data_IF_380277100275
#
_entry.id   IF_380277100275
#
_cell.length_a   1.000
_cell.length_b   1.000
_cell.length_c   1.000
_cell.angle_alpha   90.00
_cell.angle_beta   90.00
_cell.angle_gamma   90.00
#
_symmetry.space_group_name_H-M   'P 1'
#
loop_
_entity.id
_entity.type
_entity.pdbx_description
1 polymer ?
#
# COMPACT_ATOMS: atom_id res chain seq x y z
N UNK A 1 -12.82 -31.05 3.43
CA UNK A 1 -11.60 -29.73 3.74
C UNK A 1 -12.30 -28.71 2.56
N UNK A 2 -12.06 -29.32 1.48
CA UNK A 2 -12.06 -28.42 0.20
C UNK A 2 -13.94 -27.78 0.29
N UNK A 3 -14.66 -28.76 1.18
CA UNK A 3 -16.24 -27.54 1.05
C UNK A 3 -15.89 -26.59 2.46
N UNK A 4 -15.43 -26.81 2.98
CA UNK A 4 -15.45 -25.88 4.67
C UNK A 4 -14.71 -24.26 4.02
N UNK A 5 -13.29 -24.95 3.40
CA UNK A 5 -12.57 -23.56 2.43
C UNK A 5 -13.67 -22.45 1.69
N UNK A 6 -14.72 -23.33 0.59
CA UNK A 6 -15.39 -22.92 -0.54
C UNK A 6 -16.72 -21.81 0.35
N UNK A 7 -17.09 -22.57 1.74
CA UNK A 7 -18.18 -21.86 2.30
C UNK A 7 -17.55 -20.98 2.87
N UNK A 8 -16.31 -20.64 3.28
CA UNK A 8 -15.45 -19.63 4.02
C UNK A 8 -15.39 -18.60 3.13
N UNK A 9 -15.43 -18.77 1.87
CA UNK A 9 -15.26 -17.88 0.86
C UNK A 9 -16.01 -17.80 0.30
N UNK A 10 -17.47 -17.92 -0.02
CA UNK A 10 -18.93 -17.88 -0.39
C UNK A 10 -19.71 -17.05 0.58
N UNK A 11 -19.33 -17.26 2.12
CA UNK A 11 -19.38 -16.35 3.11
C UNK A 11 -19.41 -15.13 3.20
N UNK A 12 -17.90 -14.77 2.74
CA UNK A 12 -17.39 -13.61 3.18
C UNK A 12 -17.66 -12.74 1.78
N UNK A 13 -17.76 -13.39 0.49
CA UNK A 13 -18.59 -12.07 -1.01
C UNK A 13 -19.70 -12.00 -0.69
N UNK A 14 -21.01 -12.19 0.58
CA UNK A 14 -21.86 -12.44 1.18
C UNK A 14 -22.14 -11.22 1.86
N UNK A 15 -21.31 -11.31 2.89
CA UNK A 15 -21.09 -10.29 3.66
C UNK A 15 -20.76 -8.98 3.23
N UNK A 16 -19.81 -8.83 2.20
CA UNK A 16 -19.44 -7.75 1.63
C UNK A 16 -20.11 -7.19 0.71
N UNK A 17 -20.62 -8.49 -0.16
CA UNK A 17 -22.05 -7.66 -0.82
C UNK A 17 -22.51 -7.04 -0.50
N UNK A 18 -23.09 -7.24 1.20
CA UNK A 18 -24.51 -6.58 1.44
C UNK A 18 -23.56 -5.64 2.15
N UNK A 19 -22.15 -5.04 2.53
CA UNK A 19 -21.97 -4.17 2.87
C UNK A 19 -21.67 -2.96 1.23
N UNK A 20 -21.42 -3.06 0.29
CA UNK A 20 -20.79 -2.70 -1.15
C UNK A 20 -23.05 -2.08 -1.45
N UNK A 21 -24.06 -2.95 -1.29
CA UNK A 21 -24.97 -2.56 -1.57
C UNK A 21 -25.57 -1.17 -0.56
N UNK A 22 -25.11 -1.65 0.55
CA UNK A 22 -25.31 -0.68 1.80
C UNK A 22 -24.66 0.73 1.52
N UNK A 23 -23.23 0.70 0.92
CA UNK A 23 -22.88 1.72 0.61
C UNK A 23 -23.13 2.57 -0.44
N UNK A 24 -23.72 1.80 -1.34
CA UNK A 24 -24.55 1.96 -2.81
C UNK A 24 -25.24 3.03 -2.52
N UNK A 25 -26.56 2.82 -2.03
CA UNK A 25 -27.80 3.25 -1.37
C UNK A 25 -26.81 4.91 -0.96
N UNK A 26 -26.04 5.07 0.53
CA UNK A 26 -25.16 5.93 1.03
C UNK A 26 -24.84 7.23 -0.46
N UNK A 27 -24.01 6.18 -1.36
CA UNK A 27 -23.19 7.27 -2.06
C UNK A 27 -24.68 7.61 -3.03
N UNK A 28 -25.56 7.27 -3.76
CA UNK A 28 -26.64 7.72 -4.67
C UNK A 28 -27.38 9.04 -3.70
N UNK A 29 -27.63 8.99 -2.22
CA UNK A 29 -28.00 9.84 -1.44
C UNK A 29 -27.02 11.49 -1.30
N UNK A 30 -25.80 10.93 -1.18
CA UNK A 30 -24.35 11.90 -1.23
C UNK A 30 -24.63 12.29 -2.45
N UNK A 31 -24.96 11.75 -3.74
CA UNK A 31 -24.68 12.54 -4.74
C UNK A 31 -26.59 13.37 -4.66
N UNK A 32 -27.36 12.98 -4.42
CA UNK A 32 -28.61 13.36 -4.52
C UNK A 32 -28.32 14.63 -3.54
N UNK A 33 -27.93 15.01 -2.44
CA UNK A 33 -27.33 15.96 -1.51
C UNK A 33 -27.19 17.40 -2.09
N UNK A 34 -26.08 16.48 -2.93
CA UNK A 34 -25.33 17.96 -3.60
C UNK A 34 -25.83 18.29 -4.52
N UNK A 35 -26.45 17.76 -5.16
CA UNK A 35 -27.37 18.32 -6.73
C UNK A 35 -28.48 19.25 -5.54
N UNK A 36 -28.74 19.37 -4.75
CA UNK A 36 -29.92 20.26 -3.81
C UNK A 36 -29.29 21.08 -3.49
N UNK A 37 -28.04 20.90 -2.77
CA UNK A 37 -27.43 21.82 -2.20
C UNK A 37 -26.92 22.81 -3.42
N UNK A 38 -26.22 22.37 -4.39
CA UNK A 38 -25.78 22.99 -5.88
C UNK A 38 -26.92 24.03 -6.26
N UNK A 39 -27.94 23.25 -6.84
CA UNK A 39 -29.20 24.33 -7.34
C UNK A 39 -29.60 25.12 -6.05
N UNK A 40 -29.97 24.98 -4.42
CA UNK A 40 -29.80 26.21 -3.74
C UNK A 40 -29.43 27.41 -3.49
N UNK A 41 -28.44 27.08 -3.91
CA UNK A 41 -26.78 28.17 -4.26
C UNK A 41 -27.33 28.66 -5.15
N UNK A 42 -26.98 27.91 -6.39
CA UNK A 42 -27.59 28.78 -7.83
C UNK A 42 -28.80 30.05 -7.47
N UNK A 43 -30.02 29.23 -7.16
CA UNK A 43 -31.51 30.18 -6.70
C UNK A 43 -31.19 31.24 -5.82
N UNK A 44 -30.17 30.94 -4.85
CA UNK A 44 -30.00 32.02 -3.89
C UNK A 44 -28.83 33.22 -4.37
N UNK A 45 -28.22 32.51 -5.23
CA UNK A 45 -27.37 33.90 -5.93
C UNK A 45 -28.23 34.72 -6.83
N UNK A 46 -29.72 34.07 -7.23
CA UNK A 46 -30.36 34.48 -8.10
C UNK A 46 -30.86 35.99 -7.48
N UNK A 47 -31.51 34.97 -6.34
CA UNK A 47 -32.79 36.22 -5.41
C UNK A 47 -31.49 37.31 -4.31
N UNK A 48 -30.29 36.50 -4.13
CA UNK A 48 -29.41 37.88 -3.04
C UNK A 48 -28.47 38.31 -4.04
N UNK A 49 -28.10 38.56 -5.22
CA UNK A 49 -27.40 39.12 -6.05
C UNK A 49 -27.04 40.62 -5.68
N UNK A 50 -28.10 41.46 -5.14
CA UNK A 50 -28.35 42.60 -5.00
C UNK A 50 -27.44 43.10 -3.56
N UNK A 51 -27.28 41.83 -2.74
CA UNK A 51 -26.66 41.92 -0.87
C UNK A 51 -25.57 41.16 -0.87
N UNK A 52 -24.53 41.82 -1.00
CA UNK A 52 -23.36 41.33 -1.28
C UNK A 52 -22.87 40.40 0.17
N UNK A 53 -23.19 41.05 1.30
CA UNK A 53 -22.88 40.44 2.28
C UNK A 53 -23.79 39.26 2.76
N UNK A 54 -24.92 39.10 1.80
CA UNK A 54 -25.82 38.02 2.38
C UNK A 54 -25.46 37.00 1.32
N UNK A 55 -24.64 37.18 0.53
CA UNK A 55 -24.49 35.82 -0.69
C UNK A 55 -22.79 35.75 -0.46
N UNK A 56 -21.78 36.39 0.19
CA UNK A 56 -20.81 35.87 0.84
C UNK A 56 -21.27 34.65 1.95
N UNK A 57 -22.13 34.88 2.59
CA UNK A 57 -22.21 34.09 3.63
C UNK A 57 -22.58 33.37 3.08
N UNK A 58 -23.76 32.62 2.20
CA UNK A 58 -24.29 31.74 1.68
C UNK A 58 -23.47 31.00 0.78
N UNK A 59 -22.45 32.00 0.34
CA UNK A 59 -21.76 30.92 -0.89
C UNK A 59 -20.21 30.35 0.04
N UNK A 60 -20.23 31.10 0.69
CA UNK A 60 -18.95 30.86 1.83
C UNK A 60 -19.60 29.71 2.58
N UNK A 61 -20.55 29.16 3.19
CA UNK A 61 -21.00 28.32 4.09
C UNK A 61 -21.55 27.32 3.60
N UNK A 62 -22.03 27.84 2.30
CA UNK A 62 -22.80 26.75 1.23
C UNK A 62 -21.56 25.91 0.37
N UNK A 63 -20.36 26.27 0.56
CA UNK A 63 -19.42 26.27 -0.69
C UNK A 63 -18.73 25.04 0.43
N UNK A 64 -18.44 25.24 2.12
CA UNK A 64 -17.53 24.72 3.34
C UNK A 64 -18.69 23.78 2.94
N UNK A 65 -19.85 23.56 3.44
CA UNK A 65 -20.77 21.96 3.05
C UNK A 65 -20.81 21.56 2.05
N UNK A 66 -20.59 22.02 1.09
CA UNK A 66 -20.32 21.11 -0.75
C UNK A 66 -18.92 20.66 -0.87
N UNK A 67 -17.81 21.24 -0.33
CA UNK A 67 -16.70 20.60 -0.13
C UNK A 67 -16.33 19.48 1.00
N UNK A 68 -17.09 19.45 1.87
CA UNK A 68 -17.27 18.96 2.94
C UNK A 68 -18.12 17.08 2.67
N UNK A 69 -19.37 17.23 1.94
CA UNK A 69 -19.79 16.38 1.10
C UNK A 69 -19.15 16.21 0.54
N UNK A 70 -18.41 16.46 -0.63
CA UNK A 70 -17.52 15.99 -1.80
C UNK A 70 -16.65 14.88 -0.54
N UNK A 71 -15.68 15.25 0.16
CA UNK A 71 -14.57 14.81 1.13
C UNK A 71 -15.40 13.00 1.20
N UNK A 72 -16.75 13.78 2.01
CA UNK A 72 -17.18 12.58 2.89
C UNK A 72 -17.75 11.24 1.40
N UNK A 73 -18.61 12.03 -0.07
CA UNK A 73 -18.48 10.94 -1.00
C UNK A 73 -17.18 10.25 -1.15
N UNK A 74 -16.45 10.97 -1.67
CA UNK A 74 -15.54 10.08 -1.62
C UNK A 74 -14.41 9.01 -0.87
N UNK A 75 -14.61 9.18 0.57
CA UNK A 75 -14.48 8.08 1.54
C UNK A 75 -15.40 7.08 1.23
N UNK A 76 -16.87 7.16 1.34
CA UNK A 76 -17.83 5.93 1.01
C UNK A 76 -17.18 5.26 -0.21
N UNK A 77 -17.06 6.00 -1.25
CA UNK A 77 -16.44 5.52 -2.81
C UNK A 77 -15.46 4.30 -2.45
N UNK A 78 -14.28 5.14 -1.57
CA UNK A 78 -13.08 4.13 -1.14
C UNK A 78 -13.18 2.97 -0.90
N UNK A 79 -14.50 3.14 0.90
CA UNK A 79 -14.91 2.11 1.36
C UNK A 79 -15.78 1.36 0.23
N UNK A 80 -16.93 1.21 -0.39
CA UNK A 80 -16.79 0.47 -1.74
C UNK A 80 -15.94 -0.44 -2.77
N UNK A 81 -15.26 0.77 -2.61
CA UNK A 81 -14.02 -0.64 -3.71
C UNK A 81 -13.30 -1.10 -2.73
N UNK A 82 -13.05 -1.07 -1.46
CA UNK A 82 -11.99 -1.24 -0.52
C UNK A 82 -13.48 -2.83 -0.63
N UNK A 83 -14.29 -3.04 -0.49
CA UNK A 83 -15.47 -4.35 -0.03
C UNK A 83 -15.21 -4.52 -1.52
N UNK A 84 -15.45 -3.91 -2.77
CA UNK A 84 -15.41 -5.27 -3.93
C UNK A 84 -13.98 -5.44 -3.86
N UNK A 85 -12.91 -5.30 -3.69
CA UNK A 85 -11.52 -5.88 -3.89
C UNK A 85 -11.46 -7.44 -2.73
N UNK A 86 -12.43 -6.94 -1.81
CA UNK A 86 -12.38 -8.60 -1.02
C UNK A 86 -13.34 -9.10 -1.90
N UNK A 87 -14.56 -8.37 -2.07
CA UNK A 87 -15.26 -9.80 -3.06
C UNK A 87 -14.38 -10.54 -4.72
N UNK A 88 -13.59 -9.57 -4.89
CA UNK A 88 -12.84 -9.80 -6.04
C UNK A 88 -11.93 -11.08 -5.98
N UNK A 89 -11.12 -10.91 -4.67
CA UNK A 89 -10.23 -11.76 -3.57
C UNK A 89 -10.99 -13.36 -3.14
N UNK A 90 -11.89 -13.02 -2.67
CA UNK A 90 -12.43 -14.29 -2.65
C UNK A 90 -13.17 -14.90 -3.70
N UNK A 91 -13.71 -14.41 -4.78
CA UNK A 91 -14.14 -15.04 -6.32
C UNK A 91 -13.22 -15.62 -6.80
N UNK A 92 -11.73 -15.05 -6.45
CA UNK A 92 -10.36 -15.88 -7.50
C UNK A 92 -9.86 -16.76 -6.18
N UNK A 93 -10.30 -16.62 -5.09
CA UNK A 93 -9.75 -17.82 -4.20
C UNK A 93 -10.55 -19.08 -4.40
N UNK A 94 -12.09 -18.80 -4.51
CA UNK A 94 -12.46 -20.15 -5.29
C UNK A 94 -12.02 -20.70 -6.54
N UNK A 95 -11.72 -20.23 -7.22
CA UNK A 95 -11.01 -20.99 -8.49
C UNK A 95 -10.29 -21.36 -8.00
N UNK A 96 -8.96 -20.70 -7.24
CA UNK A 96 -7.64 -21.42 -6.79
C UNK A 96 -8.17 -22.88 -6.49
N UNK A 97 -9.13 -22.65 -5.42
CA UNK A 97 -9.42 -23.86 -4.56
C UNK A 97 -9.95 -24.77 -5.83
N UNK A 98 -10.19 -24.86 -6.45
CA UNK A 98 -10.82 -25.48 -7.64
C UNK A 98 -9.74 -26.11 -8.84
N UNK A 99 -8.70 -25.27 -8.24
CA UNK A 99 -7.35 -25.70 -9.44
C UNK A 99 -7.17 -24.80 -10.88
N UNK A 100 -8.06 -23.63 -10.69
CA UNK A 100 -7.60 -22.72 -11.50
C UNK A 100 -6.89 -21.40 -11.45
N UNK A 101 -6.29 -21.14 -11.69
CA UNK A 101 -4.97 -19.96 -11.45
C UNK A 101 -4.64 -19.07 -12.37
N UNK A 102 -5.46 -18.93 -13.51
CA UNK A 102 -4.77 -17.95 -14.65
C UNK A 102 -5.28 -16.62 -14.23
N UNK A 103 -5.83 -16.47 -13.37
CA UNK A 103 -6.04 -14.96 -12.68
C UNK A 103 -5.11 -14.77 -11.97
N UNK A 104 -3.91 -15.26 -11.92
CA UNK A 104 -2.44 -14.91 -10.74
C UNK A 104 -1.54 -14.47 -11.74
N UNK A 105 -0.59 -13.98 -11.42
CA UNK A 105 0.86 -13.67 -12.37
C UNK A 105 1.59 -14.58 -11.70
N UNK A 106 1.77 -15.51 -13.16
CA UNK A 106 2.66 -16.47 -13.32
C UNK A 106 4.32 -17.12 -12.44
N UNK A 107 4.94 -15.31 -12.70
CA UNK A 107 5.93 -15.21 -12.66
C UNK A 107 7.30 -15.67 -13.43
N UNK A 108 6.74 -15.55 -14.72
CA UNK A 108 7.28 -15.70 -16.14
C UNK A 108 8.45 -14.92 -15.98
N UNK A 109 8.59 -13.51 -15.49
CA UNK A 109 10.12 -12.63 -15.38
C UNK A 109 10.77 -12.66 -14.52
N UNK A 110 10.60 -14.02 -13.40
CA UNK A 110 11.40 -14.34 -12.54
C UNK A 110 12.27 -15.66 -12.95
N UNK A 111 11.92 -16.17 -14.46
CA UNK A 111 12.61 -17.33 -14.54
C UNK A 111 13.92 -17.00 -14.67
N UNK A 112 15.13 -18.01 -14.26
CA UNK A 112 16.22 -17.80 -14.50
C UNK A 112 16.67 -19.29 -14.60
N UNK A 113 17.25 -19.91 -15.60
CA UNK A 113 17.78 -21.34 -16.68
C UNK A 113 18.65 -21.79 -15.90
N UNK A 114 20.00 -20.82 -15.35
CA UNK A 114 20.99 -20.96 -14.26
C UNK A 114 21.05 -21.41 -13.23
N UNK A 115 19.58 -20.98 -12.10
CA UNK A 115 19.21 -21.67 -11.23
C UNK A 115 19.42 -23.10 -11.46
N UNK A 116 19.70 -23.35 -9.55
CA UNK A 116 20.64 -24.65 -9.20
C UNK A 116 19.52 -25.71 -9.20
N UNK A 117 18.26 -25.13 -9.33
CA UNK A 117 16.69 -26.16 -9.49
C UNK A 117 15.78 -25.24 -10.14
N UNK A 118 15.65 -23.99 -10.32
CA UNK A 118 14.20 -23.50 -10.31
C UNK A 118 13.67 -23.86 -11.96
N UNK A 119 14.32 -24.05 -12.72
CA UNK A 119 14.13 -24.80 -14.07
C UNK A 119 13.60 -25.88 -13.92
N UNK A 120 13.66 -26.95 -12.90
CA UNK A 120 13.35 -28.50 -13.06
C UNK A 120 12.10 -28.75 -12.12
N UNK A 121 11.94 -27.97 -11.39
CA UNK A 121 10.49 -27.74 -10.37
C UNK A 121 9.50 -26.80 -10.88
N UNK A 122 9.40 -26.89 -12.16
CA UNK A 122 8.68 -26.01 -12.96
C UNK A 122 8.21 -24.61 -11.98
N UNK A 123 9.38 -23.94 -11.37
CA UNK A 123 9.04 -22.85 -10.30
C UNK A 123 8.54 -21.19 -10.87
N UNK A 124 8.00 -21.11 -12.02
CA UNK A 124 8.10 -20.11 -12.30
C UNK A 124 7.03 -20.61 -14.06
N UNK A 125 6.20 -19.47 -14.74
CA UNK A 125 5.17 -19.39 -15.65
C UNK A 125 4.03 -20.36 -15.41
N UNK A 126 3.37 -20.28 -16.48
CA UNK A 126 1.75 -20.62 -16.28
C UNK A 126 2.02 -22.47 -15.17
N UNK A 127 1.03 -22.41 -14.23
CA UNK A 127 0.66 -23.68 -13.96
C UNK A 127 1.57 -23.80 -12.66
N UNK A 128 2.73 -23.29 -12.70
CA UNK A 128 3.94 -23.28 -11.67
C UNK A 128 3.44 -22.88 -9.94
N UNK A 129 4.40 -23.60 -9.12
CA UNK A 129 4.25 -23.36 -8.19
C UNK A 129 4.36 -21.93 -7.60
N UNK A 130 5.26 -20.87 -8.01
CA UNK A 130 5.11 -19.40 -7.81
C UNK A 130 3.80 -18.96 -8.40
N UNK A 131 2.83 -19.51 -9.15
CA UNK A 131 1.38 -18.84 -9.69
C UNK A 131 0.85 -19.80 -8.60
N UNK A 132 0.30 -20.56 -8.08
CA UNK A 132 -0.40 -21.34 -6.90
C UNK A 132 -0.24 -20.32 -6.01
N UNK A 133 1.28 -20.06 -5.14
CA UNK A 133 1.57 -19.14 -3.99
C UNK A 133 1.07 -18.37 -3.76
N UNK A 134 1.93 -17.43 -4.98
CA UNK A 134 1.37 -15.91 -5.04
C UNK A 134 0.01 -15.08 -4.86
N UNK A 135 0.20 -14.36 -4.07
CA UNK A 135 -0.76 -13.74 -4.12
C UNK A 135 -0.59 -12.20 -3.19
N UNK A 136 0.71 -11.74 -4.32
CA UNK A 136 1.26 -10.38 -3.33
C UNK A 136 0.30 -9.60 -3.91
N UNK A 137 0.46 -8.21 -3.31
CA UNK A 137 -0.41 -7.37 -3.82
C UNK A 137 0.82 -6.04 -4.33
N UNK A 138 1.77 -6.41 -3.99
CA UNK A 138 3.36 -5.68 -4.62
C UNK A 138 4.07 -6.08 -5.05
N UNK A 139 4.67 -5.17 -6.39
CA UNK A 139 5.87 -6.07 -7.08
C UNK A 139 6.65 -6.48 -6.58
N UNK A 140 7.53 -5.53 -5.54
CA UNK A 140 8.09 -5.71 -4.32
C UNK A 140 7.77 -6.88 -3.42
N UNK A 141 6.82 -7.15 -3.24
CA UNK A 141 6.19 -8.47 -2.19
C UNK A 141 6.40 -9.23 -3.64
N UNK A 142 6.11 -9.72 -5.03
CA UNK A 142 6.37 -10.71 -5.82
C UNK A 142 8.20 -11.31 -5.80
N UNK A 143 8.99 -9.86 -5.80
CA UNK A 143 10.02 -10.11 -6.22
C UNK A 143 10.96 -10.70 -4.53
N UNK A 144 10.50 -10.24 -3.75
CA UNK A 144 10.41 -10.62 -2.42
C UNK A 144 9.97 -12.71 -2.30
N UNK A 145 8.88 -12.87 -2.73
CA UNK A 145 8.54 -13.97 -3.11
C UNK A 145 9.85 -15.24 -3.64
N UNK A 146 9.57 -14.15 -5.18
CA UNK A 146 10.16 -15.05 -5.77
C UNK A 146 11.87 -15.67 -4.99
N UNK A 147 12.32 -14.72 -4.82
CA UNK A 147 13.95 -14.69 -4.05
C UNK A 147 13.60 -15.29 -2.79
N UNK A 148 12.00 -15.34 -2.04
CA UNK A 148 12.81 -16.99 -1.04
C UNK A 148 12.16 -18.22 -1.61
N UNK A 149 12.05 -18.29 -2.64
CA UNK A 149 11.49 -19.66 -3.48
C UNK A 149 12.82 -20.11 -4.11
N UNK A 150 13.56 -18.87 -4.49
CA UNK A 150 15.00 -19.23 -5.08
C UNK A 150 15.85 -19.25 -4.20
N UNK A 151 16.07 -19.27 -2.65
CA UNK A 151 16.76 -19.46 -1.82
C UNK A 151 17.30 -21.11 -1.52
N UNK A 152 18.78 -20.98 -1.10
CA UNK A 152 19.10 -22.34 -1.22
C UNK A 152 20.02 -22.31 0.33
N UNK A 153 19.97 -21.51 0.98
CA UNK A 153 19.92 -21.62 2.53
C UNK A 153 19.31 -22.05 3.37
N UNK A 154 18.98 -23.24 4.07
CA UNK A 154 18.08 -22.98 5.22
C UNK A 154 17.78 -22.47 6.56
N UNK A 155 18.72 -21.53 6.44
CA UNK A 155 18.84 -20.61 7.69
C UNK A 155 16.90 -20.20 7.84
N UNK A 156 16.62 -20.03 9.17
CA UNK A 156 15.46 -19.74 9.83
C UNK A 156 14.20 -20.06 9.00
N UNK A 157 14.38 -21.58 8.94
CA UNK A 157 13.39 -22.29 8.33
C UNK A 157 12.25 -22.01 8.89
N UNK A 158 12.47 -22.84 10.58
CA UNK A 158 11.59 -22.55 11.63
C UNK A 158 10.70 -21.53 11.81
N UNK A 159 11.52 -20.63 12.17
CA UNK A 159 10.81 -19.15 12.35
C UNK A 159 9.82 -18.69 11.11
N UNK A 160 10.32 -18.87 9.66
CA UNK A 160 9.58 -18.69 8.96
C UNK A 160 8.51 -19.65 8.91
N UNK A 161 8.49 -21.14 9.26
CA UNK A 161 7.61 -21.72 9.37
C UNK A 161 6.31 -21.24 10.47
N UNK A 162 6.78 -20.93 11.18
CA UNK A 162 5.78 -20.03 12.67
C UNK A 162 5.27 -19.23 12.43
N UNK A 163 6.02 -18.06 11.44
CA UNK A 163 5.70 -17.12 11.09
C UNK A 163 4.01 -17.08 10.08
N UNK A 164 4.41 -17.83 9.17
CA UNK A 164 3.50 -18.69 7.98
C UNK A 164 2.62 -19.43 8.59
N UNK A 165 2.57 -20.01 9.33
CA UNK A 165 1.37 -21.09 10.11
C UNK A 165 0.72 -19.97 11.21
N UNK A 166 1.14 -18.41 11.48
CA UNK A 166 0.65 -18.09 12.24
C UNK A 166 -0.15 -17.07 11.63
N UNK A 167 0.45 -16.74 10.47
CA UNK A 167 -0.24 -16.03 9.10
C UNK A 167 -1.52 -16.66 8.62
N UNK A 168 -1.62 -17.64 8.48
CA UNK A 168 -2.29 -18.64 7.78
C UNK A 168 -4.06 -18.69 8.77
N UNK A 169 -3.29 -18.30 10.03
CA UNK A 169 -5.22 -18.26 10.94
C UNK A 169 -5.50 -17.16 10.84
N UNK A 170 -4.82 -16.08 10.08
CA UNK A 170 -5.42 -14.79 10.04
C UNK A 170 -6.51 -14.49 9.14
N UNK A 171 -6.99 -14.90 8.65
CA UNK A 171 -7.53 -14.61 7.45
C UNK A 171 -8.25 -12.87 7.13
N UNK A 172 -8.68 -12.98 8.43
CA UNK A 172 -9.18 -11.54 8.15
C UNK A 172 -8.09 -10.63 7.63
N UNK A 173 -6.57 -10.69 8.35
CA UNK A 173 -5.09 -9.77 8.27
C UNK A 173 -5.15 -9.72 6.79
N UNK A 174 -4.80 -11.23 6.29
CA UNK A 174 -4.75 -11.78 5.18
C UNK A 174 -5.12 -10.83 4.47
N UNK A 175 -6.30 -10.87 3.94
CA UNK A 175 -7.37 -10.30 3.21
C UNK A 175 -7.71 -8.57 2.97
N UNK A 176 -7.55 -8.34 4.19
CA UNK A 176 -7.67 -6.70 4.27
C UNK A 176 -6.58 -6.09 3.78
N UNK A 177 -5.14 -6.71 4.50
CA UNK A 177 -3.64 -6.15 3.89
C UNK A 177 -4.18 -6.15 1.99
N UNK A 178 -3.94 -7.62 2.03
CA UNK A 178 -3.96 -7.70 0.04
C UNK A 178 -5.49 -6.56 -0.49
N UNK A 179 -6.46 -6.24 0.15
CA UNK A 179 -7.71 -5.41 -0.36
C UNK A 179 -6.93 -3.61 -0.37
N UNK A 180 -6.18 -3.55 0.60
CA UNK A 180 -5.64 -2.26 1.31
C UNK A 180 -4.55 -2.29 0.21
N UNK A 181 -3.52 -2.82 -0.36
CA UNK A 181 -2.13 -2.66 -1.19
C UNK A 181 -3.09 -2.52 -2.24
N UNK A 182 -4.09 -3.96 -2.98
CA UNK A 182 -4.59 -3.68 -3.94
C UNK A 182 -4.89 -2.44 -4.30
N UNK A 183 -5.37 -1.74 -4.04
CA UNK A 183 -5.78 -0.14 -3.39
C UNK A 183 -4.63 0.57 -3.97
N UNK A 184 -3.46 0.51 -4.28
CA UNK A 184 -2.36 1.29 -4.68
C UNK A 184 -1.76 0.87 -6.05
N UNK A 185 -1.53 2.42 -6.63
CA UNK A 185 -1.54 2.32 -7.88
C UNK A 185 0.56 2.32 -7.85
N UNK A 186 0.84 0.88 -8.24
CA UNK A 186 1.88 0.08 -7.73
C UNK A 186 3.08 1.26 -8.84
N UNK A 187 2.85 1.84 -10.26
CA UNK A 187 3.64 1.88 -10.71
C UNK A 187 4.85 3.27 -10.88
N UNK A 188 5.23 3.67 -9.87
CA UNK A 188 5.12 4.85 -9.16
C UNK A 188 6.49 5.06 -8.30
N UNK A 189 6.56 3.66 -7.48
CA UNK A 189 7.88 3.46 -6.62
C UNK A 189 8.87 3.48 -6.99
N UNK A 190 9.05 2.86 -7.84
CA UNK A 190 10.98 2.12 -8.35
C UNK A 190 11.79 3.31 -8.59
N UNK A 191 10.94 4.60 -9.04
CA UNK A 191 12.23 5.60 -9.62
C UNK A 191 11.98 6.52 -8.75
N UNK A 192 11.42 6.29 -7.27
CA UNK A 192 11.46 7.41 -6.45
C UNK A 192 13.12 7.42 -5.57
N UNK A 193 12.74 6.47 -5.38
CA UNK A 193 14.40 6.10 -4.33
C UNK A 193 15.22 6.62 -4.20
N UNK A 194 16.10 6.72 -5.90
CA UNK A 194 17.26 7.10 -6.51
C UNK A 194 17.28 8.80 -6.13
N UNK A 195 16.02 9.50 -6.39
CA UNK A 195 15.76 10.86 -6.51
C UNK A 195 15.61 11.15 -5.09
N UNK A 196 15.29 10.48 -3.44
CA UNK A 196 15.51 10.57 -2.04
C UNK A 196 17.09 10.69 -1.76
N UNK A 197 17.81 9.85 -2.85
CA UNK A 197 19.18 9.21 -2.05
C UNK A 197 20.17 10.34 -2.40
N UNK A 198 19.35 11.57 -3.74
CA UNK A 198 20.37 12.68 -4.10
C UNK A 198 20.07 13.62 -3.69
N UNK A 199 18.73 13.65 -3.07
CA UNK A 199 18.32 15.08 -2.78
C UNK A 199 19.32 16.12 -1.83
N UNK A 200 19.52 17.45 -2.83
CA UNK A 200 19.98 18.36 -1.71
C UNK A 200 19.11 19.25 -1.13
N UNK A 201 18.74 19.86 0.11
CA UNK A 201 17.94 20.86 0.66
C UNK A 201 18.60 21.98 -0.06
N UNK A 202 17.29 23.26 -0.29
CA UNK A 202 17.32 23.84 -1.32
C UNK A 202 16.86 25.35 0.10
N UNK A 203 16.30 25.03 0.90
CA UNK A 203 15.32 25.93 1.56
C UNK A 203 15.75 25.63 3.06
N UNK A 204 16.08 27.00 3.83
CA UNK A 204 16.86 27.21 4.93
C UNK A 204 15.37 26.75 6.25
N UNK A 205 15.84 25.97 7.28
CA UNK A 205 15.47 25.52 8.26
C UNK A 205 14.77 26.40 8.95
N UNK A 206 14.55 27.72 8.44
CA UNK A 206 13.72 28.98 9.37
C UNK A 206 12.49 29.45 8.90
N UNK A 207 12.32 29.21 7.59
CA UNK A 207 11.38 29.19 6.79
C UNK A 207 9.87 28.43 7.21
N UNK A 208 10.04 28.08 8.55
CA UNK A 208 8.78 27.31 8.74
C UNK A 208 8.27 28.08 10.25
N UNK A 209 8.96 28.91 10.60
CA UNK A 209 8.80 30.12 11.45
C UNK A 209 8.52 31.25 10.97
N UNK A 210 9.53 31.50 9.89
CA UNK A 210 9.47 32.92 9.41
C UNK A 210 7.93 33.60 8.70
N UNK A 211 7.51 31.68 7.98
CA UNK A 211 6.04 32.13 7.43
C UNK A 211 5.03 32.79 8.56
N UNK A 212 4.91 32.38 9.63
CA UNK A 212 4.00 32.42 10.86
C UNK A 212 3.90 34.20 11.03
N UNK A 213 5.22 34.50 10.83
CA UNK A 213 5.41 36.13 11.20
C UNK A 213 5.06 36.86 9.89
N UNK A 214 5.44 36.42 8.83
CA UNK A 214 4.84 37.37 7.90
C UNK A 214 3.48 37.10 7.63
N UNK A 215 2.91 36.20 7.66
CA UNK A 215 1.51 35.85 7.84
C UNK A 215 1.00 36.97 8.63
N UNK A 216 1.10 37.07 9.91
CA UNK A 216 0.76 37.69 10.82
C UNK A 216 0.77 38.92 10.55
N UNK A 217 2.48 39.43 10.29
CA UNK A 217 2.43 40.91 9.77
C UNK A 217 1.67 41.36 8.77
N UNK A 218 1.57 40.45 7.78
CA UNK A 218 0.54 41.28 6.49
C UNK A 218 -0.99 40.91 7.00
N UNK A 219 -1.44 40.00 7.60
CA UNK A 219 -2.91 40.09 8.27
C UNK A 219 -3.48 41.30 8.85
N UNK A 220 -2.35 41.81 9.82
CA UNK A 220 -2.61 42.41 10.35
C UNK A 220 -2.58 44.02 10.21
N UNK A 221 -0.77 44.24 9.10
CA UNK A 221 -1.39 45.64 8.39
C UNK A 221 -2.71 45.41 7.24
N UNK A 222 -2.90 44.75 6.88
CA UNK A 222 -4.22 44.39 6.03
C UNK A 222 -5.70 44.75 7.10
N UNK A 223 -5.33 44.47 8.57
CA UNK A 223 -7.05 44.31 8.86
C UNK A 223 -6.90 46.02 9.75
N UNK A 224 -5.47 46.77 9.81
CA UNK A 224 -5.11 48.26 10.12
C UNK A 224 -5.57 49.33 9.29
N UNK A 225 -5.18 48.90 8.13
CA UNK A 225 -5.63 49.55 6.85
C UNK A 225 -7.28 49.50 6.56
N UNK A 226 -8.24 48.67 6.96
CA UNK A 226 -9.25 48.56 6.68
C UNK A 226 -10.25 48.98 7.77
N UNK A 227 -8.98 49.57 9.02
CA UNK A 227 -10.10 50.36 10.20
C UNK A 227 -9.42 51.32 10.76
N UNK A 228 -8.06 51.94 9.69
CA UNK A 228 -7.96 53.01 9.76
C UNK A 228 -7.11 53.69 8.81
N UNK A 229 -7.02 55.34 8.66
CA UNK A 229 -6.53 56.00 7.34
C UNK A 229 -4.99 55.57 7.18
N UNK A 230 -4.54 53.90 7.09
CA UNK A 230 -2.91 54.00 7.28
C UNK A 230 -2.71 53.78 5.77
N UNK A 231 -2.05 54.62 5.52
CA UNK A 231 -1.48 54.50 4.02
C UNK A 231 -1.59 53.15 3.60
N UNK A 232 -2.10 52.40 2.37
CA UNK A 232 -2.11 51.26 2.13
C UNK A 232 -0.72 50.67 0.71
N UNK A 233 -0.23 51.92 1.20
CA UNK A 233 1.43 51.04 0.16
C UNK A 233 2.38 50.46 1.71
N UNK A 234 2.38 50.71 2.73
CA UNK A 234 2.92 49.93 4.36
C UNK A 234 2.02 48.31 3.79
N UNK A 235 0.81 47.91 3.67
CA UNK A 235 0.57 46.76 3.14
C UNK A 235 0.82 46.11 2.21
N UNK A 236 1.04 47.05 1.19
CA UNK A 236 1.52 46.92 -0.43
C UNK A 236 3.00 45.76 -0.22
N UNK A 237 4.04 46.75 0.47
CA UNK A 237 5.27 46.12 0.33
C UNK A 237 5.47 44.91 1.24
N UNK A 238 4.81 44.61 2.04
CA UNK A 238 4.97 43.30 2.68
C UNK A 238 4.50 42.52 2.02
N UNK A 239 3.35 42.13 1.22
CA UNK A 239 3.09 41.48 0.14
C UNK A 239 4.25 41.31 -1.30
N UNK A 240 4.27 42.94 -1.70
CA UNK A 240 5.73 42.40 -2.33
C UNK A 240 7.29 41.82 -2.26
N UNK A 241 7.62 41.95 -0.87
CA UNK A 241 8.70 41.16 -0.40
C UNK A 241 8.14 39.58 -0.65
N UNK A 242 7.60 39.22 -0.21
CA UNK A 242 7.01 37.82 -0.06
C UNK A 242 6.92 37.50 -1.15
N UNK A 243 6.17 38.21 -2.30
CA UNK A 243 6.14 37.61 -3.93
C UNK A 243 7.27 37.51 -4.72
N UNK A 244 8.65 38.72 -3.94
CA UNK A 244 9.72 38.19 -4.16
C UNK A 244 10.62 37.48 -4.05
N UNK A 245 10.53 37.21 -2.43
CA UNK A 245 10.83 35.73 -1.82
C UNK A 245 10.62 34.70 -3.18
N UNK A 246 9.03 34.81 -2.52
CA UNK A 246 8.86 33.12 -3.81
C UNK A 246 9.08 32.97 -5.01
N UNK A 247 9.23 34.10 -5.52
CA UNK A 247 9.89 34.17 -7.47
C UNK A 247 10.79 33.64 -7.23
N UNK A 248 12.18 33.86 -6.38
CA UNK A 248 13.70 33.58 -5.82
C UNK A 248 13.42 31.83 -5.98
N UNK A 249 12.93 30.71 -5.60
CA UNK A 249 12.73 29.75 -5.37
C UNK A 249 11.89 29.34 -6.14
N UNK A 250 10.34 29.79 -6.75
CA UNK A 250 9.18 29.03 -7.63
C UNK A 250 9.63 28.30 -8.84
N UNK A 251 11.10 28.62 -9.52
CA UNK A 251 11.78 27.19 -10.27
C UNK A 251 12.33 26.08 -9.63
N UNK A 252 12.84 26.23 -8.61
CA UNK A 252 13.11 25.13 -8.02
C UNK A 252 12.23 24.57 -7.25
N UNK A 253 11.26 24.51 -6.63
CA UNK A 253 9.99 24.25 -5.94
C UNK A 253 9.33 23.55 -6.82
N UNK A 254 8.91 24.33 -8.38
CA UNK A 254 8.35 23.38 -9.63
C UNK A 254 8.71 22.22 -9.47
N UNK A 255 10.38 22.02 -9.91
CA UNK A 255 11.06 20.71 -10.03
C UNK A 255 11.03 20.13 -9.20
N UNK A 256 10.83 19.99 -8.00
CA UNK A 256 10.73 19.32 -6.26
C UNK A 256 9.11 18.73 -7.09
N UNK A 257 8.09 19.63 -6.90
CA UNK A 257 6.65 19.28 -6.96
C UNK A 257 6.31 18.44 -8.02
N UNK A 258 7.13 18.70 -9.04
CA UNK A 258 6.46 17.64 -10.10
C UNK A 258 6.89 16.09 -9.73
N UNK A 259 8.23 15.99 -9.23
CA UNK A 259 8.57 14.74 -8.85
C UNK A 259 7.92 14.04 -7.54
N UNK A 260 7.23 14.54 -6.40
CA UNK A 260 7.13 14.48 -5.76
C UNK A 260 5.66 14.29 -5.23
N UNK A 261 4.98 15.12 -5.47
CA UNK A 261 3.43 15.83 -5.45
C UNK A 261 2.80 14.12 -5.95
N UNK A 262 3.00 13.81 -7.52
CA UNK A 262 2.54 12.25 -7.39
C UNK A 262 2.61 11.24 -6.67
N UNK A 263 3.52 11.24 -5.30
CA UNK A 263 3.92 10.04 -4.57
C UNK A 263 3.09 10.12 -3.44
N UNK A 264 1.81 11.44 -3.16
CA UNK A 264 1.03 11.51 -2.34
C UNK A 264 0.12 10.62 -1.48
N UNK A 265 -0.33 9.92 -3.15
CA UNK A 265 -1.23 8.45 -2.85
C UNK A 265 -0.31 7.28 -2.04
N UNK A 266 1.17 7.21 -3.08
CA UNK A 266 1.75 6.21 -2.71
C UNK A 266 1.79 6.12 -0.77
N UNK A 267 2.69 7.54 -0.40
CA UNK A 267 2.71 7.81 1.00
C UNK A 267 1.32 7.22 1.97
N UNK A 268 0.66 7.86 1.35
CA UNK A 268 -0.53 7.44 1.93
C UNK A 268 -1.20 5.99 1.75
N UNK A 269 -0.85 5.57 1.05
CA UNK A 269 -1.54 3.77 1.11
C UNK A 269 -0.55 3.23 1.61
N UNK A 270 0.89 2.90 1.37
CA UNK A 270 1.73 2.34 2.66
C UNK A 270 1.96 2.74 3.78
N UNK A 271 1.39 4.14 4.15
CA UNK A 271 0.84 4.53 5.50
C UNK A 271 -0.19 3.30 6.23
N UNK A 272 -1.17 3.06 5.66
CA UNK A 272 -2.21 2.28 5.77
C UNK A 272 -1.76 0.63 5.80
N UNK A 273 -0.78 0.46 5.16
CA UNK A 273 -0.10 -0.94 5.35
C UNK A 273 0.13 -1.43 6.08
N UNK A 274 0.97 -0.45 6.71
CA UNK A 274 2.17 -0.03 7.78
C UNK A 274 1.20 -0.28 9.04
N UNK A 275 0.02 1.03 9.28
CA UNK A 275 -0.77 0.66 10.28
C UNK A 275 -1.59 -0.70 10.14
N UNK A 276 -1.96 -1.34 9.60
CA UNK A 276 -2.24 -2.92 9.54
C UNK A 276 -1.49 -3.83 10.51
N UNK A 277 0.18 -3.31 10.02
CA UNK A 277 1.27 -4.26 10.72
C UNK A 277 1.66 -3.86 11.99
N UNK A 278 1.50 -2.49 12.43
CA UNK A 278 1.23 -2.27 13.75
C UNK A 278 0.42 -2.44 14.22
N UNK A 279 -0.84 -2.12 14.14
CA UNK A 279 -1.84 -2.62 14.92
C UNK A 279 -2.63 -4.50 15.04
N UNK A 280 -1.79 -5.02 14.17
CA UNK A 280 -1.91 -6.50 14.22
C UNK A 280 -1.16 -7.01 15.63
N UNK A 281 -1.90 -7.50 16.06
CA UNK A 281 -0.84 -8.60 17.21
C UNK A 281 -0.13 -9.68 16.76
N UNK A 282 0.90 -10.11 17.02
CA UNK A 282 1.65 -11.16 16.23
C UNK A 282 2.16 -11.90 17.37
N UNK A 283 2.76 -13.20 17.21
CA UNK A 283 3.42 -14.13 18.31
C UNK A 283 4.97 -14.57 17.75
N UNK A 284 4.69 -15.06 16.78
CA UNK A 284 5.76 -15.49 16.07
C UNK A 284 7.41 -14.01 15.93
N UNK A 285 8.16 -14.75 16.23
CA UNK A 285 9.66 -13.70 16.39
C UNK A 285 9.99 -12.89 14.95
N UNK A 286 9.77 -13.51 14.07
CA UNK A 286 9.74 -12.72 12.68
C UNK A 286 8.69 -12.11 12.66
N UNK A 287 8.09 -11.85 12.62
CA UNK A 287 6.57 -11.13 12.60
C UNK A 287 6.98 -10.00 13.70
N UNK A 288 7.29 -10.21 15.23
CA UNK A 288 7.34 -9.23 16.08
C UNK A 288 8.95 -8.38 15.51
N UNK A 289 9.73 -8.72 14.76
CA UNK A 289 10.71 -8.31 14.44
C UNK A 289 10.60 -7.28 13.25
N UNK A 290 9.70 -7.70 12.58
CA UNK A 290 9.16 -7.00 11.25
C UNK A 290 8.39 -5.60 12.01
N UNK A 291 7.41 -5.83 13.06
CA UNK A 291 6.43 -4.87 13.50
C UNK A 291 8.02 -4.20 14.21
N UNK A 292 8.56 -4.36 15.22
CA UNK A 292 9.90 -3.42 15.91
C UNK A 292 10.64 -3.02 14.81
N UNK A 293 10.85 -2.98 13.69
CA UNK A 293 11.61 -2.23 12.72
C UNK A 293 10.62 -1.27 11.95
N UNK A 294 9.36 -0.99 12.16
CA UNK A 294 8.61 -0.34 11.54
C UNK A 294 8.37 1.12 13.15
N UNK A 295 8.57 0.42 14.28
CA UNK A 295 8.57 1.42 15.13
C UNK A 295 9.91 2.76 14.87
N UNK A 296 9.65 3.72 15.48
CA UNK A 296 10.54 4.53 15.72
C UNK A 296 10.54 5.31 17.00
N UNK A 297 11.35 5.91 17.79
CA UNK A 297 11.54 6.31 19.06
C UNK A 297 10.03 6.93 19.75
N UNK A 298 9.90 7.96 19.12
CA UNK A 298 8.84 8.96 19.06
C UNK A 298 7.45 8.94 18.73
N UNK A 299 7.15 8.47 17.01
CA UNK A 299 6.25 7.62 16.75
C UNK A 299 6.37 6.41 15.91
N UNK A 300 4.58 6.67 15.70
CA UNK A 300 4.37 5.14 14.41
C UNK A 300 4.55 5.38 12.88
N UNK A 301 5.27 4.33 12.10
CA UNK A 301 6.02 4.87 11.17
C UNK A 301 4.54 4.81 10.29
N UNK A 302 4.05 4.25 10.28
CA UNK A 302 2.18 4.67 9.52
C UNK A 302 1.98 6.67 9.78
N UNK A 303 1.95 6.87 10.95
CA UNK A 303 1.50 8.04 11.41
C UNK A 303 2.85 9.31 10.66
N UNK A 304 4.19 9.08 10.57
CA UNK A 304 4.97 9.73 9.64
C UNK A 304 4.84 9.56 8.08
N UNK A 305 4.59 8.15 7.76
CA UNK A 305 3.76 8.56 5.86
C UNK A 305 2.58 9.59 5.87
N UNK A 306 1.77 9.07 6.80
CA UNK A 306 0.64 9.89 6.54
C UNK A 306 0.91 11.30 6.70
N UNK A 307 2.12 11.48 7.69
CA UNK A 307 2.26 13.30 8.02
C UNK A 307 2.80 13.93 6.37
N UNK A 308 3.87 12.69 5.90
CA UNK A 308 4.49 13.25 4.75
C UNK A 308 3.26 13.64 3.74
N UNK A 309 2.55 12.66 3.28
CA UNK A 309 1.54 12.20 2.26
C UNK A 309 0.67 14.27 2.67
N UNK A 310 -0.06 14.43 4.01
CA UNK A 310 -0.18 15.33 4.05
C UNK A 310 0.62 16.56 3.62
N UNK A 311 1.88 16.67 3.70
CA UNK A 311 2.62 17.53 3.22
C UNK A 311 2.92 17.69 1.52
N UNK A 312 2.50 16.36 1.03
CA UNK A 312 3.00 16.64 -0.56
C UNK A 312 1.28 17.57 -1.00
N UNK A 313 0.55 16.46 -0.37
CA UNK A 313 -0.96 17.44 -0.87
C UNK A 313 -1.37 18.87 -0.37
N UNK A 314 -0.45 19.36 0.36
CA UNK A 314 -0.64 21.15 0.78
C UNK A 314 0.38 21.47 -0.19
N UNK A 315 1.34 21.20 -0.80
CA UNK A 315 1.97 21.29 -1.87
C UNK A 315 1.39 21.29 -3.02
N UNK A 316 1.01 20.69 -3.08
CA UNK A 316 0.25 20.33 -4.35
C UNK A 316 -1.46 21.28 -4.69
N UNK A 317 -1.57 21.87 -3.47
CA UNK A 317 -2.82 22.95 -3.37
C UNK A 317 -2.09 23.60 -4.65
N UNK A 318 -1.17 24.50 -4.47
CA UNK A 318 -0.75 25.23 -5.39
C UNK A 318 -0.70 25.60 -6.45
N UNK A 319 -1.32 24.13 -7.46
CA UNK A 319 -2.10 24.37 -8.51
C UNK A 319 -3.25 24.83 -8.41
N UNK A 320 -4.26 25.20 -7.29
CA UNK A 320 -4.88 26.43 -7.54
C UNK A 320 -4.38 27.63 -7.63
N UNK A 321 -3.98 28.20 -8.79
CA UNK A 321 -4.16 29.68 -8.99
C UNK A 321 -3.91 30.21 -7.93
N UNK A 322 -5.27 30.73 -7.51
CA UNK A 322 -5.84 31.47 -6.45
C UNK A 322 -4.92 31.38 -4.92
N UNK A 323 -5.17 30.17 -4.87
CA UNK A 323 -5.18 29.60 -3.36
C UNK A 323 -3.06 29.60 -3.63
N UNK A 324 -2.72 29.45 -4.65
CA UNK A 324 -1.25 29.34 -4.55
C UNK A 324 -0.67 30.80 -4.97
N UNK A 325 -1.50 31.72 -5.60
CA UNK A 325 -0.93 33.48 -5.24
C UNK A 325 -1.14 33.73 -3.78
N UNK A 326 -2.29 33.75 -3.46
CA UNK A 326 -2.65 34.43 -2.34
C UNK A 326 -1.80 33.95 -0.89
N UNK A 327 -1.46 32.59 -1.06
CA UNK A 327 -0.76 32.04 0.41
C UNK A 327 0.31 32.38 -0.02
N UNK A 328 1.05 32.56 -0.79
CA UNK A 328 2.61 33.00 -1.12
C UNK A 328 2.56 34.15 -1.35
N UNK A 329 1.31 34.98 -1.34
CA UNK A 329 1.35 36.36 -1.22
C UNK A 329 1.52 37.21 0.20
N UNK A 330 0.46 36.49 1.16
CA UNK A 330 0.37 36.72 2.49
C UNK A 330 1.13 36.08 3.46
N UNK A 331 2.26 34.63 3.03
CA UNK A 331 3.17 34.08 4.01
C UNK A 331 4.17 32.90 3.19
N UNK A 332 4.28 33.04 2.52
CA UNK A 332 5.71 32.31 1.94
C UNK A 332 5.20 30.92 2.02
N UNK A 333 3.94 30.42 1.52
CA UNK A 333 3.17 29.39 1.41
C UNK A 333 4.21 27.98 0.85
N UNK A 334 4.54 27.90 -0.26
CA UNK A 334 6.03 26.65 -0.85
C UNK A 334 6.70 26.90 0.06
N UNK A 335 7.11 28.31 0.86
CA UNK A 335 8.58 27.92 1.44
C UNK A 335 8.60 27.03 2.54
N UNK A 336 7.29 27.26 3.46
CA UNK A 336 7.12 26.59 4.37
C UNK A 336 6.72 25.08 4.47
N UNK A 337 5.64 24.59 3.52
CA UNK A 337 5.60 23.59 2.64
C UNK A 337 7.23 22.88 2.67
N UNK A 338 7.66 22.93 1.87
CA UNK A 338 9.34 22.88 1.15
C UNK A 338 10.37 23.10 2.17
N UNK A 339 10.03 23.69 3.56
CA UNK A 339 11.06 23.59 4.85
C UNK A 339 10.83 22.25 5.61
N UNK A 340 9.34 22.04 5.50
CA UNK A 340 9.05 20.94 6.13
C UNK A 340 8.97 19.55 5.43
N UNK A 341 9.10 19.64 3.70
CA UNK A 341 9.32 18.45 3.08
C UNK A 341 10.30 17.78 3.36
N UNK A 342 11.83 19.05 3.34
CA UNK A 342 12.81 18.87 3.14
C UNK A 342 13.38 18.24 4.23
N UNK A 343 13.04 18.88 5.67
CA UNK A 343 13.04 18.17 7.09
C UNK A 343 12.99 16.76 7.97
N UNK A 344 11.78 16.31 6.71
CA UNK A 344 11.48 15.32 6.42
C UNK A 344 12.26 13.90 5.59
N UNK A 345 12.92 14.61 4.25
CA UNK A 345 13.76 13.74 3.67
C UNK A 345 14.78 13.62 4.60
N UNK A 346 15.12 14.75 5.16
CA UNK A 346 16.35 14.79 5.40
C UNK A 346 16.03 13.19 7.33
N UNK A 347 15.13 13.20 7.77
CA UNK A 347 15.24 12.66 8.95
C UNK A 347 14.74 11.21 8.82
N UNK A 348 13.62 11.26 7.53
CA UNK A 348 13.41 9.65 7.58
C UNK A 348 13.71 9.21 6.38
N UNK A 349 14.34 9.42 5.50
CA UNK A 349 14.81 8.70 3.87
C UNK A 349 15.47 7.77 4.20
N UNK A 350 15.92 7.37 4.96
CA UNK A 350 16.66 6.18 5.08
C UNK A 350 15.75 5.27 5.69
N UNK A 351 14.65 5.46 6.49
CA UNK A 351 13.94 4.92 7.38
C UNK A 351 12.85 3.98 6.03
N UNK A 352 12.60 4.81 5.57
CA UNK A 352 11.67 4.66 4.40
C UNK A 352 12.00 2.99 3.66
N UNK A 353 13.03 3.02 3.16
CA UNK A 353 13.98 1.97 2.54
C UNK A 353 13.25 0.73 3.39
N UNK A 354 13.97 0.44 4.74
CA UNK A 354 13.50 -0.55 5.45
C UNK A 354 12.28 -0.48 5.63
N UNK A 355 11.20 0.26 5.70
CA UNK A 355 9.60 0.19 5.69
C UNK A 355 9.06 -0.23 4.66
N UNK A 356 9.76 -0.01 3.55
CA UNK A 356 9.01 -0.74 2.63
C UNK A 356 9.37 -2.00 2.37
N UNK A 357 10.61 -2.51 2.46
CA UNK A 357 11.40 -4.01 2.37
C UNK A 357 10.24 -4.51 3.86
N UNK A 358 9.92 -4.02 4.70
CA UNK A 358 9.05 -4.84 5.66
C UNK A 358 8.05 -4.70 5.02
N UNK A 359 7.04 -4.10 4.48
CA UNK A 359 5.92 -4.20 3.98
C UNK A 359 5.79 -5.41 2.72
N UNK A 360 7.17 -5.49 2.19
CA UNK A 360 7.28 -6.69 0.94
C UNK A 360 7.02 -7.94 1.79
N UNK A 361 8.34 -7.95 2.75
CA UNK A 361 8.18 -9.32 3.34
C UNK A 361 7.14 -9.93 4.16
N UNK A 362 5.63 -8.99 4.39
CA UNK A 362 4.83 -9.52 5.07
C UNK A 362 4.22 -9.74 3.95
N UNK A 363 3.77 -8.90 2.84
CA UNK A 363 3.47 -9.69 0.93
C UNK A 363 4.09 -11.11 0.67
N UNK A 364 5.05 -11.00 1.07
CA UNK A 364 5.64 -12.55 0.66
C UNK A 364 5.26 -13.53 1.72
N UNK A 365 5.10 -13.35 3.19
CA UNK A 365 4.34 -14.31 4.26
C UNK A 365 3.42 -14.46 3.71
N UNK A 366 2.21 -13.41 3.65
CA UNK A 366 0.57 -13.39 3.39
C UNK A 366 0.51 -14.15 2.60
N UNK A 367 1.37 -14.04 1.22
CA UNK A 367 1.13 -15.08 0.09
C UNK A 367 1.35 -17.01 0.23
N UNK A 368 2.83 -17.04 0.96
CA UNK A 368 2.96 -18.27 1.59
C UNK A 368 1.97 -19.05 2.35
N UNK A 369 1.36 -17.91 3.16
CA UNK A 369 0.20 -18.31 4.26
C UNK A 369 -0.98 -18.44 4.25
N UNK A 370 -1.34 -17.99 2.28
CA UNK A 370 -2.48 -17.95 2.10
C UNK A 370 -2.20 -19.40 1.66
N UNK A 371 -1.31 -20.04 0.91
CA UNK A 371 -1.25 -21.66 0.40
C UNK A 371 -1.26 -22.00 1.35
N UNK A 372 -0.87 -22.24 2.23
CA UNK A 372 -1.09 -23.04 3.64
C UNK A 372 -2.27 -22.94 4.15
N UNK A 373 -2.83 -22.18 4.07
CA UNK A 373 -4.11 -21.99 4.32
C UNK A 373 -5.47 -22.61 3.45
N UNK A 374 -4.96 -22.49 2.30
CA UNK A 374 -5.66 -23.42 1.12
C UNK A 374 -5.42 -24.68 0.87
N UNK A 375 -4.20 -25.26 1.63
CA UNK A 375 -3.56 -26.68 1.69
C UNK A 375 -3.57 -27.03 2.67
N UNK A 376 -4.84 -27.37 3.96
CA UNK A 376 -4.72 -27.26 5.05
C UNK A 376 -4.02 -28.99 5.47
N UNK A 377 -4.34 -29.68 4.44
CA UNK A 377 -3.43 -31.16 4.89
C UNK A 377 -2.26 -31.36 4.72
N UNK A 378 -1.76 -30.02 4.05
CA UNK A 378 0.26 -29.98 3.78
C UNK A 378 0.77 -30.13 5.47
N UNK A 379 1.77 -30.84 5.55
CA UNK A 379 2.68 -30.95 6.95
C UNK A 379 3.78 -30.01 6.33
N UNK A 380 3.81 -28.92 7.46
CA UNK A 380 5.45 -28.02 7.80
C UNK A 380 6.29 -29.54 8.36
N UNK A 381 7.61 -29.49 7.80
CA UNK A 381 8.38 -30.48 7.64
C UNK A 381 9.52 -30.13 9.50
N UNK A 382 9.38 -30.99 10.06
CA UNK A 382 10.55 -30.92 10.73
C UNK A 382 11.83 -31.06 10.79
N UNK A 383 12.64 -29.87 10.84
CA UNK A 383 13.93 -29.42 10.54
C UNK A 383 14.90 -30.52 12.13
N UNK A 384 16.18 -31.49 11.86
CA UNK A 384 16.48 -31.90 12.37
C UNK A 384 17.69 -31.90 12.19
N UNK A 385 18.69 -31.60 13.51
CA UNK A 385 20.19 -31.34 13.54
C UNK A 385 20.95 -32.79 13.43
N UNK A 386 21.74 -33.46 12.15
CA UNK A 386 22.71 -34.02 11.94
C UNK A 386 23.39 -34.24 10.78
N UNK A 387 23.42 -35.88 10.16
CA UNK A 387 23.59 -35.94 8.92
C UNK A 387 22.12 -35.65 8.27
N UNK A 388 22.32 -35.39 6.76
CA UNK A 388 21.42 -35.64 5.25
C UNK A 388 20.62 -36.67 5.78
N UNK A 389 19.14 -36.16 5.87
CA UNK A 389 18.15 -37.04 5.83
C UNK A 389 16.75 -36.65 5.67
N UNK A 390 16.17 -36.94 4.27
CA UNK A 390 14.88 -36.18 4.01
C UNK A 390 13.71 -37.93 3.83
N UNK A 391 12.91 -37.63 5.29
CA UNK A 391 11.94 -38.80 5.13
C UNK A 391 10.18 -37.80 5.11
N UNK A 392 9.91 -38.52 4.39
CA UNK A 392 8.38 -38.35 4.01
C UNK A 392 7.68 -39.72 3.54
N UNK A 393 6.19 -40.01 4.39
CA UNK A 393 5.42 -40.88 4.07
C UNK A 393 4.54 -40.61 3.63
N UNK A 394 3.85 -39.66 2.71
CA UNK A 394 2.91 -39.70 2.14
C UNK A 394 3.25 -38.26 0.77
N UNK A 395 4.86 -38.33 0.01
CA UNK A 395 4.82 -37.42 -0.57
C UNK A 395 4.19 -37.26 -1.92
N UNK A 396 3.53 -36.36 -2.25
CA UNK A 396 3.20 -36.03 -3.58
C UNK A 396 2.97 -34.92 -4.35
N UNK A 397 3.02 -35.01 -5.57
CA UNK A 397 3.87 -33.74 -6.31
C UNK A 397 2.67 -32.39 -6.50
N UNK A 398 2.98 -31.39 -5.83
CA UNK A 398 1.98 -30.01 -5.25
C UNK A 398 1.09 -29.23 -6.36
N UNK A 399 2.01 -29.80 -7.36
CA UNK A 399 0.99 -29.60 -8.59
C UNK A 399 -0.31 -30.40 -9.06
N UNK A 400 -0.34 -31.65 -8.76
CA UNK A 400 -1.39 -32.69 -8.76
C UNK A 400 -1.92 -32.35 -8.07
N UNK A 401 -3.26 -33.03 -8.99
CA UNK A 401 -4.78 -32.35 -8.11
C UNK A 401 -4.60 -33.20 -7.41
N UNK A 402 -5.12 -32.81 -5.89
CA UNK A 402 -5.05 -33.53 -4.91
C UNK A 402 -5.96 -34.98 -4.53
N UNK A 403 -6.97 -35.04 -5.31
CA UNK A 403 -7.53 -36.05 -5.30
C UNK A 403 -7.58 -37.28 -5.98
N UNK A 404 -6.66 -37.04 -7.16
CA UNK A 404 -5.64 -38.06 -7.88
C UNK A 404 -4.44 -38.71 -7.66
N UNK A 405 -3.84 -36.97 -6.88
CA UNK A 405 -2.17 -37.59 -5.92
C UNK A 405 -1.91 -38.66 -4.98
N UNK A 406 -1.36 -39.41 -5.62
CA UNK A 406 -0.53 -40.64 -4.55
C UNK A 406 0.20 -40.66 -4.38
N UNK A 407 0.36 -40.43 -2.44
CA UNK A 407 1.61 -39.91 -2.28
C UNK A 407 2.22 -41.36 -1.32
N UNK A 408 3.66 -41.77 -2.16
CA UNK A 408 4.84 -42.18 -1.92
C UNK A 408 5.80 -41.90 -0.99
N UNK A 409 6.07 -42.70 -0.02
CA UNK A 409 6.86 -43.17 0.83
C UNK A 409 8.59 -42.69 0.52
N UNK A 410 8.94 -41.84 0.96
CA UNK A 410 10.39 -41.50 0.41
C UNK A 410 11.45 -41.54 1.91
N UNK A 411 12.73 -42.13 1.32
CA UNK A 411 13.64 -42.06 2.78
C UNK A 411 14.87 -42.32 2.18
N UNK A 412 15.72 -40.76 2.18
CA UNK A 412 16.93 -40.68 1.40
C UNK A 412 17.93 -40.53 2.67
N UNK A 413 19.10 -41.74 2.75
CA UNK A 413 20.41 -40.90 3.75
C UNK A 413 21.78 -40.19 2.87
N UNK A 414 22.25 -39.43 3.88
CA UNK A 414 23.18 -38.90 3.39
C UNK A 414 24.26 -40.28 2.68
N UNK A 415 24.67 -39.73 1.65
CA UNK A 415 25.21 -40.75 0.37
C UNK A 415 24.41 -42.25 -0.15
N UNK A 416 23.58 -42.04 -0.39
CA UNK A 416 22.45 -42.42 -0.72
C UNK A 416 21.57 -42.31 -2.36
N UNK A 417 21.81 -42.96 -3.10
CA UNK A 417 21.11 -42.64 -4.37
C UNK A 417 20.18 -43.80 -4.89
N UNK A 418 19.01 -43.05 -4.81
CA UNK A 418 17.71 -43.73 -5.45
C UNK A 418 17.65 -43.76 -6.80
N UNK A 419 17.51 -45.34 -7.54
CA UNK A 419 17.11 -45.36 -9.22
C UNK A 419 16.15 -46.04 -9.30
N UNK A 420 15.34 -45.02 -9.79
CA UNK A 420 13.93 -45.33 -9.76
C UNK A 420 13.75 -46.04 -11.49
N UNK A 421 13.70 -47.62 -11.49
CA UNK A 421 13.28 -48.18 -12.58
C UNK A 421 12.27 -48.47 -13.08
N UNK A 422 11.38 -48.33 -14.21
CA UNK A 422 10.32 -48.24 -14.72
C UNK A 422 10.24 -48.62 -16.17
N UNK A 423 8.81 -49.23 -16.71
CA UNK A 423 8.62 -49.38 -17.98
C UNK A 423 8.58 -48.36 -18.79
N UNK A 424 8.18 -47.34 -18.68
CA UNK A 424 7.43 -46.22 -18.96
C UNK A 424 7.77 -44.79 -18.04
N UNK A 425 8.09 -43.39 -18.68
CA UNK A 425 8.06 -42.24 -17.84
C UNK A 425 6.65 -41.79 -17.22
N UNK A 426 5.89 -42.20 -17.69
CA UNK A 426 4.22 -42.14 -16.36
C UNK A 426 4.56 -42.74 -15.61
N UNK A 427 5.06 -43.87 -15.07
CA UNK A 427 5.65 -44.52 -13.96
C UNK A 427 6.85 -43.88 -13.09
N UNK A 428 7.21 -42.95 -13.62
CA UNK A 428 8.52 -42.58 -12.90
C UNK A 428 7.93 -40.85 -12.80
N UNK A 429 7.90 -40.16 -13.59
CA UNK A 429 7.11 -39.03 -13.05
C UNK A 429 6.71 -38.38 -12.03
N UNK A 430 5.44 -39.70 -11.33
CA UNK A 430 4.95 -39.45 -10.14
C UNK A 430 5.74 -39.70 -8.93
N UNK A 431 7.23 -40.30 -8.87
CA UNK A 431 8.15 -40.15 -7.64
C UNK A 431 9.10 -39.42 -7.76
N UNK A 432 10.13 -38.85 -9.03
CA UNK A 432 11.32 -37.79 -9.20
C UNK A 432 10.69 -36.81 -8.44
N UNK A 433 9.67 -36.06 -9.91
CA UNK A 433 9.04 -34.74 -9.17
C UNK A 433 8.50 -34.12 -7.89
N UNK A 434 7.87 -35.06 -7.16
CA UNK A 434 7.71 -34.57 -5.59
C UNK A 434 8.92 -34.87 -4.67
N UNK A 435 9.96 -35.35 -5.14
CA UNK A 435 11.37 -35.06 -4.03
C UNK A 435 12.06 -34.26 -4.73
N UNK A 436 12.01 -33.60 -5.45
CA UNK A 436 12.49 -32.34 -6.04
C UNK A 436 11.34 -31.29 -5.61
N UNK A 437 10.18 -30.99 -5.43
CA UNK A 437 9.07 -29.85 -5.13
C UNK A 437 9.29 -30.35 -3.64
#
# INVERSE_FOLDING_TARGET
MTLDLLNTYKERIEINRGKVEAIKKKLSLSSAVRLVLFLSLAVSVYYFWSKIGVLTLILGTGGALFLWLVKNHQNLKNQKDFHQLLIEINEKEILAVQGEFDSFFDGDAYKNPTHDYSHDIDLFGKGSLFQQINRCATKGGEVTLSRKLTHNQPSDVIEKQIAIKELSGKLNFRQNYMATARLISIDRATNFAHWFTNYKPFVPKYYSWVWSIILTVNIVLIALYSFTSLNGYLASVGVVIALLVTRRYLKKVNQVAQVITPLEDFFAQYGKLIALIENQEFQSSLLLEIQNNLKTQDKKASSVMHDFSQALGRLDQRHNMLFGFMANALGLWDLKQMSYIERWISEYKEKVGTWISMIEEVDAINSMANYAYNNQTYTYPSIKSGPFTLQATKASHPLLNPEKAIGNPISISQGEFFIITGATWLEKAPFLEPCHH
#
